data_IF_257588534117
#
_entry.id   IF_257588534117
#
_cell.length_a   1.000
_cell.length_b   1.000
_cell.length_c   1.000
_cell.angle_alpha   90.00
_cell.angle_beta   90.00
_cell.angle_gamma   90.00
#
_symmetry.space_group_name_H-M   'P 1'
#
loop_
_entity.id
_entity.type
_entity.pdbx_description
1 polymer ?
#
# COMPACT_ATOMS: atom_id res chain seq x y z
N UNK A 1 9.59 -16.33 -16.38
CA UNK A 1 9.99 -14.64 -17.14
C UNK A 1 8.98 -14.15 -16.60
N UNK A 2 8.52 -12.81 -16.11
CA UNK A 2 7.71 -11.98 -16.15
C UNK A 2 6.51 -11.81 -17.56
N UNK A 3 5.28 -12.04 -17.30
CA UNK A 3 4.43 -12.00 -16.27
C UNK A 3 3.95 -13.35 -15.91
N UNK A 4 4.66 -14.63 -16.34
CA UNK A 4 4.33 -16.66 -16.26
C UNK A 4 4.44 -16.41 -14.53
N UNK A 5 5.09 -16.29 -14.08
CA UNK A 5 5.30 -16.02 -12.40
C UNK A 5 4.25 -15.48 -11.64
N UNK A 6 3.85 -14.00 -11.83
CA UNK A 6 2.16 -13.76 -11.24
C UNK A 6 1.43 -14.28 -11.29
N UNK A 7 1.16 -15.15 -12.71
CA UNK A 7 -0.23 -15.50 -12.93
C UNK A 7 -0.05 -16.79 -12.22
N UNK A 8 1.24 -17.76 -12.15
CA UNK A 8 1.35 -18.80 -11.75
C UNK A 8 1.05 -18.78 -10.08
N UNK A 9 1.25 -17.84 -9.44
CA UNK A 9 0.50 -17.74 -7.76
C UNK A 9 -1.14 -17.20 -7.60
N UNK A 10 -1.77 -16.57 -9.11
CA UNK A 10 -2.90 -15.82 -8.76
C UNK A 10 -3.97 -16.83 -7.79
N UNK A 11 -4.42 -17.83 -8.18
CA UNK A 11 -5.60 -18.14 -6.84
C UNK A 11 -4.86 -18.49 -5.74
N UNK A 12 -3.64 -18.46 -5.35
CA UNK A 12 -2.82 -18.58 -4.15
C UNK A 12 -3.37 -17.34 -3.23
N UNK A 13 -3.42 -16.01 -4.23
CA UNK A 13 -3.15 -14.59 -3.57
C UNK A 13 -4.94 -13.93 -3.29
N UNK A 14 -5.84 -14.72 -4.27
CA UNK A 14 -7.30 -14.58 -4.37
C UNK A 14 -7.34 -15.58 -2.76
N UNK A 15 -7.32 -16.17 -2.60
CA UNK A 15 -7.26 -17.49 -1.55
C UNK A 15 -7.40 -16.46 -0.22
N UNK A 16 -5.68 -16.41 -0.17
CA UNK A 16 -4.92 -15.71 1.28
C UNK A 16 -5.63 -14.32 0.98
N UNK A 17 -6.15 -13.43 -0.19
CA UNK A 17 -7.02 -11.78 0.38
C UNK A 17 -8.31 -12.46 1.02
N UNK A 18 -9.44 -13.59 0.70
CA UNK A 18 -10.18 -13.88 1.43
C UNK A 18 -10.11 -14.13 2.45
N UNK A 19 -9.38 -15.08 2.86
CA UNK A 19 -9.30 -15.69 4.14
C UNK A 19 -8.48 -14.22 4.84
N UNK A 20 -7.62 -13.82 4.61
CA UNK A 20 -6.83 -12.66 5.48
C UNK A 20 -5.38 -13.14 6.07
N UNK A 21 -5.27 -14.34 5.56
CA UNK A 21 -4.16 -14.76 5.55
C UNK A 21 -2.29 -13.83 5.00
N UNK A 22 -1.83 -12.90 5.91
CA UNK A 22 -0.98 -12.02 4.99
C UNK A 22 0.05 -12.90 4.83
N UNK A 23 0.47 -13.88 4.96
CA UNK A 23 1.56 -14.18 4.47
C UNK A 23 1.42 -14.93 3.11
N UNK A 24 0.66 -14.97 2.51
CA UNK A 24 0.62 -15.27 1.18
C UNK A 24 0.18 -14.40 0.06
N UNK A 25 -0.47 -13.48 0.59
CA UNK A 25 -0.83 -11.90 0.51
C UNK A 25 0.15 -11.17 -0.23
N UNK A 26 0.18 -10.43 -1.19
CA UNK A 26 0.75 -9.34 -1.75
C UNK A 26 0.71 -8.28 -1.23
N UNK A 27 1.59 -7.86 0.37
CA UNK A 27 1.17 -6.87 1.13
C UNK A 27 2.29 -5.71 0.61
N UNK A 28 2.28 -5.47 -0.82
CA UNK A 28 3.42 -4.02 -1.56
C UNK A 28 2.78 -2.87 -0.53
N UNK A 29 4.15 -2.64 -0.16
CA UNK A 29 4.15 -1.17 0.85
C UNK A 29 5.73 -0.53 1.05
N UNK A 30 5.86 0.68 0.89
CA UNK A 30 7.13 1.33 1.13
C UNK A 30 7.89 1.44 2.05
N UNK A 31 9.15 1.58 2.82
CA UNK A 31 9.92 1.69 3.89
C UNK A 31 8.94 2.06 4.81
N UNK A 32 8.17 3.37 4.78
CA UNK A 32 7.96 4.18 5.37
C UNK A 32 6.32 4.12 5.66
N UNK A 33 5.79 2.91 5.68
CA UNK A 33 4.58 2.37 5.42
C UNK A 33 4.23 2.75 7.36
N UNK A 34 5.09 2.73 8.21
CA UNK A 34 4.39 2.53 9.69
C UNK A 34 4.23 3.92 9.63
N UNK A 35 4.57 5.15 9.47
CA UNK A 35 3.97 6.13 9.98
C UNK A 35 3.27 6.57 8.67
N UNK A 36 1.86 5.94 8.05
CA UNK A 36 0.79 5.82 7.31
C UNK A 36 0.05 6.24 8.56
N UNK A 37 -1.56 6.92 8.34
CA UNK A 37 -2.70 7.32 8.60
C UNK A 37 -3.67 7.22 8.59
N UNK A 38 -4.52 5.96 8.74
CA UNK A 38 -5.99 5.84 8.05
C UNK A 38 -6.73 7.16 7.96
N UNK A 39 -6.98 8.22 7.34
CA UNK A 39 -7.28 9.28 6.72
C UNK A 39 -8.04 9.55 5.35
N UNK A 40 -9.48 10.45 5.36
CA UNK A 40 -9.72 10.82 3.91
C UNK A 40 -8.40 11.15 3.10
N UNK A 41 -8.28 10.64 1.41
CA UNK A 41 -7.37 11.27 0.82
C UNK A 41 -7.46 12.43 0.69
N UNK A 42 -8.04 13.33 0.69
CA UNK A 42 -8.82 14.79 0.25
C UNK A 42 -7.60 15.35 1.75
N UNK A 43 -8.15 14.40 2.61
CA UNK A 43 -7.09 15.49 3.67
C UNK A 43 -5.75 15.42 3.71
N UNK A 44 -5.07 14.06 3.75
CA UNK A 44 -3.92 13.58 3.24
C UNK A 44 -3.30 14.39 2.13
N UNK A 45 -4.10 14.88 1.25
CA UNK A 45 -2.99 15.75 0.18
C UNK A 45 -3.10 17.13 0.95
N UNK A 46 -4.23 17.51 1.59
CA UNK A 46 -3.81 19.30 2.17
C UNK A 46 -3.21 19.23 2.27
N UNK A 47 -2.85 18.17 3.79
CA UNK A 47 -2.16 18.78 4.97
C UNK A 47 -0.52 18.20 4.24
N UNK A 48 -0.35 17.37 3.77
CA UNK A 48 0.74 17.54 2.86
C UNK A 48 1.61 18.33 1.98
N UNK A 49 0.46 19.01 0.88
CA UNK A 49 0.49 20.29 0.90
C UNK A 49 1.34 21.29 2.01
N UNK A 50 0.46 21.56 3.13
CA UNK A 50 0.64 22.74 4.09
C UNK A 50 1.96 22.21 4.58
N UNK A 51 2.41 21.01 5.05
CA UNK A 51 3.22 20.64 5.75
C UNK A 51 4.61 21.25 4.75
N UNK A 52 4.52 21.02 3.49
CA UNK A 52 5.58 21.22 2.87
C UNK A 52 5.86 22.42 2.57
N UNK A 53 4.62 23.77 2.39
CA UNK A 53 5.23 24.95 2.37
C UNK A 53 5.30 25.58 3.75
N UNK A 54 5.39 25.27 4.54
CA UNK A 54 5.98 25.36 6.09
C UNK A 54 6.96 25.15 6.26
N UNK A 55 7.84 23.99 5.65
CA UNK A 55 8.92 23.42 5.03
C UNK A 55 9.92 24.93 5.23
N UNK A 56 9.24 25.57 3.50
CA UNK A 56 9.96 25.87 2.71
C UNK A 56 9.93 27.60 3.28
N UNK A 57 9.00 27.97 4.36
CA UNK A 57 9.36 29.39 4.69
C UNK A 57 10.22 29.40 5.70
#
# INVERSE_FOLDING_TARGET
PYPLQRAATAALRERAARDGDVELMQMWAGQSAAIGAAMPAAQRASRLWQEARELLA
#
